data_IF_142414621917
#
_entry.id   IF_142414621917
#
_cell.length_a   1.000
_cell.length_b   1.000
_cell.length_c   1.000
_cell.angle_alpha   90.00
_cell.angle_beta   90.00
_cell.angle_gamma   90.00
#
_symmetry.space_group_name_H-M   'P 1'
#
loop_
_entity.id
_entity.type
_entity.pdbx_description
1 polymer ?
#
# COMPACT_ATOMS: atom_id res chain seq x y z
N UNK A 1 -28.59 16.79 -17.72
CA UNK A 1 -27.70 16.49 -18.50
C UNK A 1 -27.21 14.85 -18.67
N UNK A 2 -27.65 13.94 -19.43
CA UNK A 2 -27.35 12.87 -18.93
C UNK A 2 -25.79 12.63 -19.68
N UNK A 3 -24.50 12.20 -18.39
CA UNK A 3 -23.44 11.79 -18.93
C UNK A 3 -23.34 10.50 -19.68
N UNK A 4 -22.54 10.55 -20.68
CA UNK A 4 -22.54 9.77 -21.79
C UNK A 4 -20.84 9.63 -22.46
N UNK A 5 -20.57 8.37 -22.54
CA UNK A 5 -19.11 7.63 -23.96
C UNK A 5 -19.60 7.07 -24.50
N UNK A 6 -19.62 7.12 -26.20
CA UNK A 6 -19.53 5.87 -26.90
C UNK A 6 -18.45 6.00 -27.83
N UNK A 7 -18.62 4.61 -28.51
CA UNK A 7 -17.76 5.12 -29.05
C UNK A 7 -17.88 4.05 -30.79
N UNK A 8 -17.45 4.48 -31.89
CA UNK A 8 -18.22 4.03 -33.28
C UNK A 8 -16.72 4.00 -34.08
N UNK A 9 -16.30 2.77 -34.52
CA UNK A 9 -15.40 2.49 -35.57
C UNK A 9 -16.02 1.53 -36.54
N UNK A 10 -15.04 2.24 -37.80
CA UNK A 10 -15.31 1.60 -39.18
C UNK A 10 -14.47 0.26 -39.48
N UNK A 11 -15.39 -1.28 -39.96
CA UNK A 11 -14.21 -1.74 -40.60
C UNK A 11 -14.04 -2.03 -41.93
N UNK A 12 -13.05 -2.43 -42.02
CA UNK A 12 -12.20 -2.96 -43.50
C UNK A 12 -12.26 -4.17 -43.78
N UNK A 13 -13.10 -4.85 -44.70
CA UNK A 13 -13.18 -6.62 -45.03
C UNK A 13 -12.18 -6.83 -45.44
N UNK A 14 -10.98 -6.27 -46.10
CA UNK A 14 -10.25 -6.61 -46.97
C UNK A 14 -8.87 -7.38 -46.52
N UNK A 15 -8.38 -8.14 -47.14
CA UNK A 15 -7.43 -9.27 -47.17
C UNK A 15 -5.78 -8.10 -46.88
N UNK A 16 -5.74 -7.32 -46.84
CA UNK A 16 -4.64 -5.98 -47.03
C UNK A 16 -4.47 -5.32 -45.32
N UNK A 17 -3.34 -5.20 -44.84
CA UNK A 17 -3.62 -4.05 -43.68
C UNK A 17 -4.17 -2.93 -44.33
N UNK A 18 -5.25 -2.10 -43.58
CA UNK A 18 -6.16 -1.36 -43.63
C UNK A 18 -6.44 -0.58 -42.90
N UNK A 19 -6.19 0.98 -42.67
CA UNK A 19 -6.65 1.89 -41.77
C UNK A 19 -8.09 2.26 -42.01
N UNK A 20 -8.77 2.00 -40.32
CA UNK A 20 -10.03 2.39 -39.70
C UNK A 20 -10.34 3.29 -39.16
N UNK A 21 -11.05 3.95 -38.86
CA UNK A 21 -11.56 5.46 -38.11
C UNK A 21 -12.26 4.98 -37.02
N UNK A 22 -11.57 5.10 -36.00
CA UNK A 22 -12.17 5.18 -35.00
C UNK A 22 -12.58 7.03 -34.11
N UNK A 23 -13.89 6.85 -33.83
CA UNK A 23 -14.53 8.02 -33.51
C UNK A 23 -14.91 7.65 -31.86
N UNK A 24 -14.72 8.65 -30.58
CA UNK A 24 -14.94 8.86 -29.59
C UNK A 24 -15.84 9.74 -29.23
N UNK A 25 -16.99 9.92 -28.74
CA UNK A 25 -18.06 11.10 -28.35
C UNK A 25 -18.04 11.00 -26.94
N UNK A 26 -18.38 12.03 -25.95
CA UNK A 26 -18.54 12.06 -24.79
C UNK A 26 -19.17 13.28 -24.41
N UNK A 27 -19.76 13.42 -22.99
CA UNK A 27 -20.86 14.77 -22.35
C UNK A 27 -19.28 15.42 -21.96
N UNK A 28 -18.47 14.97 -21.54
CA UNK A 28 -17.52 15.95 -20.95
C UNK A 28 -16.41 15.53 -21.56
N UNK A 29 -15.41 16.98 -21.83
CA UNK A 29 -13.65 16.72 -21.90
C UNK A 29 -13.05 16.21 -21.39
N UNK A 30 -13.62 15.66 -19.87
CA UNK A 30 -12.38 14.51 -18.93
C UNK A 30 -12.81 13.12 -19.39
N UNK A 31 -14.12 13.10 -19.84
CA UNK A 31 -14.19 11.62 -20.20
C UNK A 31 -13.61 11.45 -21.68
N UNK A 32 -13.37 12.53 -22.40
CA UNK A 32 -12.88 12.46 -24.09
C UNK A 32 -11.38 12.85 -23.01
N UNK A 33 -10.79 13.14 -22.43
CA UNK A 33 -9.73 13.06 -21.94
C UNK A 33 -9.06 11.88 -21.61
N UNK A 34 -9.70 11.36 -20.90
CA UNK A 34 -9.21 9.56 -20.10
C UNK A 34 -9.55 8.78 -21.41
N UNK A 35 -10.50 8.76 -22.39
CA UNK A 35 -10.25 8.12 -23.13
C UNK A 35 -9.32 7.96 -24.43
N UNK A 36 -9.11 9.31 -24.47
CA UNK A 36 -7.82 9.34 -25.61
C UNK A 36 -6.48 8.66 -24.87
N UNK A 37 -6.13 9.12 -23.28
CA UNK A 37 -5.10 8.24 -22.59
C UNK A 37 -5.13 6.46 -22.72
N UNK A 38 -6.52 6.38 -22.78
CA UNK A 38 -6.22 4.93 -22.58
C UNK A 38 -6.22 4.22 -24.26
N UNK A 39 -6.76 4.65 -24.49
CA UNK A 39 -7.17 4.04 -26.22
C UNK A 39 -5.56 4.38 -26.80
N UNK A 40 -4.66 5.59 -26.78
CA UNK A 40 -3.05 5.68 -27.23
C UNK A 40 -2.77 4.45 -26.17
N UNK A 41 -2.97 4.17 -25.41
CA UNK A 41 -2.15 3.20 -24.48
C UNK A 41 -2.39 1.97 -25.53
N UNK A 42 -3.63 1.16 -25.40
CA UNK A 42 -4.14 0.14 -25.73
C UNK A 42 -4.21 0.06 -27.45
N UNK A 43 -3.57 1.19 -28.11
CA UNK A 43 -3.69 0.56 -29.35
C UNK A 43 -2.13 1.38 -29.77
N UNK A 44 -1.37 1.04 -28.94
CA UNK A 44 0.14 1.71 -29.17
C UNK A 44 0.54 0.94 -30.53
N UNK A 45 1.38 1.52 -31.55
CA UNK A 45 1.76 1.31 -32.21
C UNK A 45 0.93 1.31 -33.68
N UNK A 46 -0.30 1.38 -33.39
CA UNK A 46 -1.60 1.07 -34.73
C UNK A 46 -2.17 2.52 -34.45
N UNK A 47 -2.04 3.78 -33.81
CA UNK A 47 -2.81 4.76 -34.17
C UNK A 47 -2.08 5.82 -35.13
N UNK A 48 -2.33 5.82 -36.13
CA UNK A 48 -1.54 6.41 -37.47
C UNK A 48 -1.62 7.90 -37.09
N UNK A 49 -2.89 8.52 -37.12
CA UNK A 49 -3.31 9.79 -36.94
C UNK A 49 -4.35 9.52 -35.93
N UNK A 50 -4.58 11.30 -35.10
CA UNK A 50 -5.45 11.19 -34.00
C UNK A 50 -5.60 13.04 -33.62
N UNK A 51 -6.90 12.94 -33.65
CA UNK A 51 -7.04 14.33 -33.61
C UNK A 51 -8.48 15.08 -32.32
N UNK A 52 -8.10 15.37 -31.10
CA UNK A 52 -9.03 15.67 -30.15
C UNK A 52 -9.60 16.75 -30.21
N UNK A 53 -11.28 17.26 -30.70
CA UNK A 53 -11.71 18.26 -30.54
C UNK A 53 -12.99 18.58 -29.64
N UNK A 54 -12.81 19.47 -28.58
CA UNK A 54 -14.05 19.57 -27.71
C UNK A 54 -14.41 17.88 -27.22
N UNK A 55 -15.84 17.79 -27.30
CA UNK A 55 -16.75 16.34 -26.96
C UNK A 55 -16.20 15.28 -28.04
N UNK A 56 -15.53 15.27 -29.08
CA UNK A 56 -15.00 14.21 -29.85
C UNK A 56 -13.58 14.00 -30.11
N UNK A 57 -12.68 12.39 -29.99
CA UNK A 57 -11.63 12.28 -30.71
C UNK A 57 -11.47 11.36 -31.78
N UNK A 58 -11.14 11.29 -33.37
CA UNK A 58 -11.15 11.05 -34.10
C UNK A 58 -9.59 10.47 -34.20
N UNK A 59 -9.43 8.76 -35.06
CA UNK A 59 -8.55 8.53 -35.11
C UNK A 59 -7.90 7.25 -36.09
N UNK A 60 -7.24 7.68 -36.69
CA UNK A 60 -6.91 6.39 -37.62
C UNK A 60 -6.04 5.30 -36.85
N UNK A 61 -6.81 4.22 -36.82
CA UNK A 61 -6.79 3.14 -36.15
C UNK A 61 -6.14 1.92 -37.83
N UNK A 62 -4.87 1.39 -37.44
CA UNK A 62 -4.35 0.53 -38.56
C UNK A 62 -4.87 -0.79 -37.98
N UNK A 63 -5.74 -1.56 -38.70
CA UNK A 63 -5.76 -2.81 -38.67
C UNK A 63 -7.04 -3.08 -37.03
N UNK A 64 -7.83 -2.17 -37.21
CA UNK A 64 -8.92 -2.37 -35.96
C UNK A 64 -9.73 -2.91 -36.47
N UNK A 65 -10.34 -3.90 -35.60
CA UNK A 65 -11.56 -4.90 -36.03
C UNK A 65 -10.84 -6.39 -36.22
N UNK A 66 -9.31 -6.26 -36.81
CA UNK A 66 -8.92 -7.66 -37.33
C UNK A 66 -8.63 -8.36 -35.85
N UNK A 67 -8.13 -8.29 -35.06
CA UNK A 67 -7.96 -8.67 -33.78
C UNK A 67 -9.26 -8.88 -33.24
N UNK A 68 -9.47 -10.39 -31.96
CA UNK A 68 -10.77 -10.60 -31.47
C UNK A 68 -10.34 -9.73 -30.22
N UNK A 69 -9.44 -9.01 -29.82
CA UNK A 69 -8.92 -8.06 -28.42
C UNK A 69 -9.14 -6.77 -28.81
N UNK A 70 -9.11 -6.32 -29.67
CA UNK A 70 -9.96 -4.89 -30.10
C UNK A 70 -10.78 -4.45 -29.43
N UNK A 71 -11.98 -5.21 -29.73
CA UNK A 71 -13.79 -5.52 -29.15
C UNK A 71 -13.01 -5.00 -27.46
N UNK A 72 -12.43 -5.85 -26.86
CA UNK A 72 -12.20 -5.85 -25.53
C UNK A 72 -11.20 -4.70 -25.06
N UNK A 73 -10.70 -4.23 -26.16
CA UNK A 73 -9.72 -3.39 -25.95
C UNK A 73 -10.46 -2.34 -25.96
N UNK A 74 -11.32 -1.74 -27.23
CA UNK A 74 -12.26 -0.48 -26.73
C UNK A 74 -13.25 -0.86 -25.89
N UNK A 75 -14.07 -2.09 -25.37
CA UNK A 75 -14.53 -1.74 -23.83
C UNK A 75 -14.15 -1.68 -22.93
N UNK A 76 -12.91 -1.89 -22.68
CA UNK A 76 -11.75 -1.31 -21.47
C UNK A 76 -11.74 0.08 -21.61
N UNK A 77 -11.25 0.79 -22.53
CA UNK A 77 -11.47 1.79 -22.65
C UNK A 77 -12.33 2.23 -22.34
N UNK A 78 -13.42 2.54 -22.23
CA UNK A 78 -15.11 3.05 -22.78
C UNK A 78 -15.78 3.34 -21.49
N UNK A 79 -15.81 1.87 -21.13
CA UNK A 79 -15.67 1.03 -19.01
C UNK A 79 -14.54 2.18 -17.96
N UNK A 80 -13.39 2.27 -18.34
CA UNK A 80 -12.38 2.77 -17.25
C UNK A 80 -12.32 4.56 -17.93
N UNK A 81 -12.97 4.92 -18.87
CA UNK A 81 -12.99 6.46 -19.11
C UNK A 81 -14.27 6.70 -18.83
N UNK A 82 -15.12 6.38 -18.62
CA UNK A 82 -16.37 6.30 -17.84
C UNK A 82 -16.86 6.47 -16.25
N UNK A 83 -15.64 5.80 -15.85
CA UNK A 83 -15.85 5.76 -14.30
C UNK A 83 -15.15 7.07 -13.80
N UNK A 84 -16.30 7.66 -12.79
CA UNK A 84 -16.26 8.81 -12.09
C UNK A 84 -14.54 8.42 -11.12
N UNK A 85 -14.06 9.49 -10.92
CA UNK A 85 -12.75 9.85 -10.60
C UNK A 85 -12.41 8.99 -9.04
N UNK A 86 -12.33 8.39 -8.86
CA UNK A 86 -12.22 8.03 -7.12
C UNK A 86 -10.96 8.96 -6.73
N UNK A 87 -11.97 9.85 -5.57
CA UNK A 87 -11.23 10.42 -4.86
C UNK A 87 -10.18 9.98 -4.36
N UNK A 88 -8.60 10.42 -4.82
CA UNK A 88 -7.39 9.69 -4.40
C UNK A 88 -7.07 9.84 -3.01
N UNK A 89 -7.72 10.55 -2.33
CA UNK A 89 -7.85 10.97 -0.57
C UNK A 89 -8.91 10.07 -0.13
N UNK A 90 -9.70 9.40 -0.63
CA UNK A 90 -10.76 8.84 -0.21
C UNK A 90 -10.03 7.16 0.13
N UNK A 91 -9.83 6.60 1.88
CA UNK A 91 -9.22 5.46 1.96
C UNK A 91 -10.28 4.25 1.38
N UNK A 92 -9.77 2.81 0.61
CA UNK A 92 -10.47 2.45 0.24
C UNK A 92 -11.29 1.60 1.32
N UNK A 93 -12.69 0.54 0.60
CA UNK A 93 -13.69 0.38 1.95
C UNK A 93 -12.87 -0.98 2.78
N UNK A 94 -12.72 -0.96 3.57
CA UNK A 94 -12.47 -1.99 4.90
C UNK A 94 -10.56 -1.72 5.09
N UNK A 95 -10.44 -0.39 4.38
CA UNK A 95 -8.89 0.09 5.17
C UNK A 95 -8.89 0.42 6.43
N UNK A 96 -8.25 0.21 7.47
CA UNK A 96 -7.53 0.39 8.48
C UNK A 96 -6.63 1.80 8.82
N UNK A 97 -6.70 2.63 9.30
CA UNK A 97 -5.98 4.18 9.93
C UNK A 97 -4.85 3.14 10.43
N UNK A 98 -3.52 4.22 10.62
CA UNK A 98 -2.00 3.92 11.56
C UNK A 98 -3.47 4.06 12.98
N UNK A 99 -4.20 5.17 13.36
CA UNK A 99 -4.18 5.01 15.08
C UNK A 99 -5.48 3.54 15.20
N UNK A 100 -6.08 2.94 14.45
CA UNK A 100 -6.70 1.94 14.78
C UNK A 100 -5.65 1.10 14.41
N UNK A 101 -5.25 0.55 13.64
CA UNK A 101 -3.75 -0.56 14.00
C UNK A 101 -3.57 -0.56 15.12
N UNK A 102 -2.85 0.77 15.57
CA UNK A 102 -2.41 0.59 16.75
C UNK A 102 -2.90 0.62 18.13
N UNK A 103 -4.61 1.45 18.26
CA UNK A 103 -5.15 1.17 18.92
C UNK A 103 -5.40 -0.43 19.37
N UNK A 104 -5.52 -1.29 18.41
CA UNK A 104 -6.17 -2.99 18.38
C UNK A 104 -4.66 -3.85 19.52
N UNK A 105 -3.64 -2.76 18.62
CA UNK A 105 -2.44 -3.64 18.89
C UNK A 105 -1.97 -3.38 20.36
N UNK A 106 -2.68 -2.10 21.16
CA UNK A 106 -2.29 -1.80 22.21
C UNK A 106 -3.36 -1.99 22.88
N UNK A 107 -4.55 -2.79 22.89
CA UNK A 107 -5.41 -3.49 23.62
C UNK A 107 -5.18 -4.74 23.96
N UNK A 108 -4.05 -5.56 23.53
CA UNK A 108 -3.11 -6.79 23.43
C UNK A 108 -2.24 -6.94 24.23
N UNK A 109 -1.73 -5.60 25.28
CA UNK A 109 -0.24 -5.31 25.92
C UNK A 109 -0.66 -4.87 26.96
N UNK A 110 0.27 -5.71 28.14
CA UNK A 110 -0.03 -4.98 29.79
C UNK A 110 0.80 -3.47 29.73
N UNK A 111 0.87 -2.93 30.45
CA UNK A 111 1.23 -1.69 30.76
C UNK A 111 1.45 -1.53 32.27
N UNK A 112 2.63 -1.50 32.50
CA UNK A 112 3.02 -1.25 33.77
C UNK A 112 3.71 0.31 33.85
N UNK A 113 3.64 1.03 35.00
CA UNK A 113 4.44 2.25 35.44
C UNK A 113 5.77 2.37 35.63
N UNK A 114 6.46 3.01 35.53
CA UNK A 114 8.03 2.99 35.83
C UNK A 114 8.28 2.36 36.98
N UNK A 115 7.40 2.95 37.89
CA UNK A 115 7.58 2.77 39.71
C UNK A 115 7.21 1.06 39.67
N UNK A 116 6.33 0.56 38.78
CA UNK A 116 6.59 -1.00 38.61
C UNK A 116 6.99 -1.75 38.28
N UNK A 117 7.79 -1.32 36.99
CA UNK A 117 8.94 -1.68 36.43
C UNK A 117 10.10 -1.59 37.39
N UNK A 118 10.28 -0.82 37.91
CA UNK A 118 11.55 -0.57 39.23
C UNK A 118 11.36 -2.24 40.07
N UNK A 119 9.80 -2.30 41.11
CA UNK A 119 9.75 -2.82 41.98
C UNK A 119 9.54 -4.53 40.98
N UNK A 120 9.23 -4.55 39.62
CA UNK A 120 9.70 -6.27 39.16
C UNK A 120 10.99 -6.52 39.04
N UNK A 121 11.78 -5.45 38.81
CA UNK A 121 13.09 -5.68 38.63
C UNK A 121 13.86 -5.86 39.97
N UNK A 122 13.60 -5.36 41.01
CA UNK A 122 14.06 -5.55 42.67
C UNK A 122 13.07 -7.19 43.29
N UNK A 123 12.03 -7.20 42.56
CA UNK A 123 11.95 -8.72 43.21
C UNK A 123 12.76 -9.79 43.49
N UNK A 124 13.12 -9.59 44.91
CA UNK A 124 13.93 -10.70 45.60
C UNK A 124 13.41 -12.50 45.67
N UNK A 125 11.82 -12.53 45.33
CA UNK A 125 11.46 -13.65 45.47
C UNK A 125 11.99 -14.78 43.91
N UNK A 126 11.70 -15.51 44.65
CA UNK A 126 12.23 -16.90 43.21
C UNK A 126 10.92 -16.38 42.01
N UNK A 127 10.94 -15.70 41.46
CA UNK A 127 10.13 -15.36 40.04
C UNK A 127 10.74 -15.79 38.95
N UNK A 128 10.60 -15.77 37.69
CA UNK A 128 10.15 -15.41 36.28
C UNK A 128 11.59 -14.52 36.44
N UNK A 129 13.03 -14.74 35.48
CA UNK A 129 13.84 -13.91 35.93
C UNK A 129 13.31 -12.43 34.74
N UNK A 130 13.63 -11.10 34.96
CA UNK A 130 12.99 -10.43 34.85
C UNK A 130 14.00 -9.44 33.91
N UNK A 131 13.73 -9.19 32.63
CA UNK A 131 15.05 -8.22 32.09
C UNK A 131 14.49 -6.63 31.52
N UNK A 132 14.87 -5.69 31.64
CA UNK A 132 14.67 -4.13 30.94
C UNK A 132 15.06 -4.00 29.74
N UNK A 133 14.74 -4.25 28.78
CA UNK A 133 15.03 -4.65 27.32
C UNK A 133 14.60 -3.23 26.30
N UNK A 134 16.09 -2.07 26.27
CA UNK A 134 15.99 -1.00 25.41
C UNK A 134 16.20 -0.67 24.00
N UNK A 135 14.68 -0.41 23.41
CA UNK A 135 14.73 -0.71 21.71
C UNK A 135 14.63 0.66 20.99
N UNK A 136 15.23 1.26 21.64
CA UNK A 136 15.46 2.98 21.42
C UNK A 136 16.77 2.51 19.84
N UNK A 137 16.75 3.72 18.86
CA UNK A 137 17.84 3.24 17.75
C UNK A 137 19.02 3.96 18.45
N UNK A 138 20.25 3.86 18.10
CA UNK A 138 21.41 4.41 18.85
C UNK A 138 21.79 5.98 18.49
N UNK A 139 20.82 6.39 17.95
CA UNK A 139 21.04 7.77 17.91
C UNK A 139 20.03 8.51 18.85
N UNK A 140 18.87 7.83 19.23
CA UNK A 140 18.28 8.55 20.36
C UNK A 140 19.45 8.37 21.47
N UNK A 141 19.87 6.82 21.89
CA UNK A 141 20.59 6.77 23.13
C UNK A 141 21.78 7.29 23.05
N UNK A 142 22.30 7.96 22.09
CA UNK A 142 23.24 8.94 22.31
C UNK A 142 23.12 10.25 22.72
N UNK A 143 21.82 10.64 22.28
CA UNK A 143 21.74 11.77 22.56
C UNK A 143 21.37 11.97 24.21
N UNK A 144 19.95 11.15 24.45
CA UNK A 144 19.89 10.85 25.86
C UNK A 144 19.93 10.01 26.83
N UNK A 145 21.50 8.83 26.71
CA UNK A 145 21.62 7.91 27.32
C UNK A 145 20.91 6.61 27.51
N UNK A 146 21.19 6.04 28.59
CA UNK A 146 20.27 4.77 28.66
C UNK A 146 20.51 4.22 30.36
N UNK A 147 19.20 3.58 30.45
CA UNK A 147 19.10 2.65 31.57
C UNK A 147 20.06 1.59 32.08
N UNK A 148 21.39 2.20 32.89
CA UNK A 148 21.81 0.80 32.98
C UNK A 148 21.43 -0.51 33.88
N UNK A 149 22.51 -1.66 32.99
CA UNK A 149 21.80 -2.83 32.65
C UNK A 149 20.29 -2.99 31.96
N UNK A 150 20.21 -2.88 31.10
CA UNK A 150 19.39 -2.76 30.22
C UNK A 150 19.67 -3.42 28.74
N UNK A 151 18.97 -4.02 28.42
CA UNK A 151 19.63 -5.33 27.10
C UNK A 151 19.45 -3.79 26.07
N UNK A 152 20.30 -3.78 25.09
CA UNK A 152 20.05 -2.90 23.81
C UNK A 152 19.71 -3.70 22.48
N UNK A 153 18.27 -4.20 22.21
CA UNK A 153 17.76 -4.56 21.48
C UNK A 153 17.01 -3.76 20.49
N UNK A 154 17.46 -3.49 19.08
CA UNK A 154 16.48 -2.89 18.13
C UNK A 154 14.73 -3.54 18.46
N UNK A 155 13.82 -2.59 17.83
CA UNK A 155 12.58 -3.07 17.57
C UNK A 155 12.53 -4.13 16.87
N UNK A 156 12.91 -4.05 15.43
CA UNK A 156 12.93 -4.81 14.32
C UNK A 156 13.95 -6.18 14.43
N UNK A 157 14.68 -6.82 15.62
CA UNK A 157 14.86 -7.50 15.79
C UNK A 157 14.58 -8.72 17.04
N UNK A 158 13.01 -7.57 17.86
CA UNK A 158 13.38 -8.10 19.05
C UNK A 158 12.26 -9.77 19.51
N UNK A 159 11.67 -9.92 17.89
CA UNK A 159 10.98 -11.39 18.43
C UNK A 159 11.64 -12.14 17.97
N UNK A 160 12.76 -12.45 17.29
CA UNK A 160 13.82 -13.63 16.83
C UNK A 160 14.44 -13.54 18.21
N UNK A 161 15.49 -12.62 18.75
CA UNK A 161 16.28 -12.75 19.77
C UNK A 161 15.33 -13.36 21.09
N UNK A 162 14.21 -13.09 21.18
CA UNK A 162 13.19 -13.49 22.68
C UNK A 162 12.35 -15.03 22.25
N UNK A 163 12.16 -15.93 20.94
CA UNK A 163 12.15 -17.17 20.72
C UNK A 163 12.99 -17.87 21.00
N UNK A 164 12.74 -19.02 22.10
CA UNK A 164 13.44 -20.11 22.33
C UNK A 164 13.95 -20.71 21.30
N UNK A 165 13.22 -20.94 20.22
CA UNK A 165 13.49 -21.81 19.00
C UNK A 165 14.22 -21.02 17.94
N UNK A 166 14.23 -19.99 17.93
CA UNK A 166 15.35 -18.78 17.22
C UNK A 166 16.56 -18.86 17.04
N UNK A 167 17.41 -19.88 16.19
CA UNK A 167 18.70 -20.04 16.32
C UNK A 167 19.51 -18.83 16.24
N UNK A 168 18.81 -17.39 16.34
CA UNK A 168 19.09 -15.58 16.62
C UNK A 168 19.59 -15.81 18.01
N UNK A 169 18.31 -16.27 18.82
CA UNK A 169 17.78 -15.85 20.08
C UNK A 169 19.31 -15.47 20.94
N UNK A 170 19.44 -14.64 21.99
CA UNK A 170 19.83 -14.65 22.81
C UNK A 170 20.43 -15.54 23.93
N UNK A 171 21.30 -16.00 24.59
CA UNK A 171 22.05 -16.97 25.09
C UNK A 171 20.83 -17.03 26.10
N UNK A 172 20.62 -16.01 27.04
CA UNK A 172 19.30 -16.20 27.65
C UNK A 172 17.58 -16.49 27.58
N UNK A 173 17.39 -16.43 26.11
CA UNK A 173 16.38 -16.33 25.90
C UNK A 173 16.28 -18.39 25.62
N UNK A 174 16.63 -18.80 26.33
CA UNK A 174 15.98 -20.54 26.13
C UNK A 174 15.36 -21.10 27.10
N UNK A 175 14.20 -19.69 27.39
CA UNK A 175 13.29 -20.57 28.46
C UNK A 175 12.06 -19.24 27.60
N UNK A 176 10.38 -20.17 28.09
CA UNK A 176 9.43 -19.47 27.97
C UNK A 176 9.45 -18.29 29.16
N UNK A 177 9.29 -18.57 30.05
CA UNK A 177 9.09 -17.57 32.01
C UNK A 177 10.21 -16.58 31.43
N UNK A 178 10.67 -15.92 30.68
CA UNK A 178 11.43 -14.89 30.64
C UNK A 178 10.47 -13.67 31.07
N UNK A 179 10.57 -12.45 31.54
CA UNK A 179 9.74 -11.26 32.04
C UNK A 179 10.48 -10.36 31.29
N UNK A 180 9.81 -9.87 30.09
CA UNK A 180 10.73 -8.91 29.18
C UNK A 180 10.42 -8.22 29.24
N UNK A 181 10.06 -6.43 30.32
CA UNK A 181 9.95 -5.33 30.39
C UNK A 181 10.55 -4.61 28.99
N UNK A 182 10.00 -4.17 28.06
CA UNK A 182 9.93 -3.23 26.52
C UNK A 182 10.07 -1.47 26.91
N UNK A 183 10.83 -0.74 27.09
CA UNK A 183 10.96 0.64 26.77
C UNK A 183 11.68 1.08 25.93
N UNK A 184 10.97 2.53 25.88
CA UNK A 184 11.74 3.61 24.71
C UNK A 184 11.12 4.61 25.18
N UNK A 185 11.59 5.86 24.01
CA UNK A 185 11.29 7.36 24.62
C UNK A 185 10.14 7.70 25.26
N UNK A 186 9.35 7.60 24.31
CA UNK A 186 7.76 8.28 24.75
C UNK A 186 6.94 6.98 24.80
N UNK A 187 7.19 5.88 24.74
CA UNK A 187 6.05 4.75 24.82
C UNK A 187 5.48 4.40 23.42
N UNK A 188 5.70 5.05 22.68
CA UNK A 188 5.19 4.19 21.18
C UNK A 188 5.65 3.23 20.34
N UNK A 189 7.06 3.29 20.30
CA UNK A 189 7.48 2.29 20.08
C UNK A 189 8.22 0.84 20.91
N UNK A 190 7.50 0.72 21.98
CA UNK A 190 8.29 -0.27 23.18
C UNK A 190 6.71 -1.05 23.08
N UNK A 191 6.59 -1.49 22.00
CA UNK A 191 5.14 -2.41 22.54
C UNK A 191 5.49 -3.85 22.51
#
# INVERSE_FOLDING_TARGET
MHEHLFAVGTTTQTARSASSTLIICGSSPDFIQRAVLLASSKFIGRVIAAKAKDYRWVATIQDLGVSPYDEDALWDVLSKAARSPMDPLAPPPGSKGIDQLLSEARAKLQRISPEQALDELQETQVGAPTFLVDIRPQAQREKEGGIHGSLIIERNVLEWRFDPRCTARLPIADRYDLRIIVFCQEGYTSR
#
